data_IF_138484181781
#
_entry.id   IF_138484181781
#
_cell.length_a   1.000
_cell.length_b   1.000
_cell.length_c   1.000
_cell.angle_alpha   90.00
_cell.angle_beta   90.00
_cell.angle_gamma   90.00
#
_symmetry.space_group_name_H-M   'P 1'
#
loop_
_entity.id
_entity.type
_entity.pdbx_description
1 polymer ?
#
# COMPACT_ATOMS: atom_id res chain seq x y z
N UNK A 1 2.30 -22.57 -47.98
CA UNK A 1 2.88 -21.26 -46.56
C UNK A 1 2.10 -21.00 -45.43
N UNK A 2 2.72 -21.02 -44.02
CA UNK A 2 1.76 -20.54 -43.18
C UNK A 2 1.46 -19.55 -43.28
N UNK A 3 -0.11 -18.98 -42.90
CA UNK A 3 -1.14 -18.18 -42.50
C UNK A 3 -0.39 -17.22 -41.34
N UNK A 4 -0.08 -16.04 -42.05
CA UNK A 4 0.22 -15.01 -40.07
C UNK A 4 -0.78 -15.63 -39.42
N UNK A 5 -0.90 -16.17 -38.06
CA UNK A 5 -1.76 -15.93 -37.23
C UNK A 5 -1.83 -15.07 -36.35
N UNK A 6 -2.59 -13.91 -36.75
CA UNK A 6 -3.41 -12.79 -35.71
C UNK A 6 -2.58 -13.20 -34.81
N UNK A 7 -2.05 -12.52 -33.77
CA UNK A 7 -1.44 -12.40 -31.90
C UNK A 7 -3.03 -13.15 -31.47
N UNK A 8 -2.70 -14.01 -31.09
CA UNK A 8 -3.73 -14.87 -30.51
C UNK A 8 -3.45 -14.88 -28.89
N UNK A 9 -4.26 -13.91 -27.91
CA UNK A 9 -4.22 -14.05 -27.06
C UNK A 9 -3.78 -14.67 -26.05
N UNK A 10 -2.28 -15.11 -25.64
CA UNK A 10 -2.04 -16.43 -24.60
C UNK A 10 -3.28 -17.08 -23.84
N UNK A 11 -3.35 -18.21 -23.61
CA UNK A 11 -4.43 -19.26 -22.81
C UNK A 11 -4.32 -18.57 -21.97
N UNK A 12 -3.51 -18.07 -20.75
CA UNK A 12 -3.43 -17.45 -19.33
C UNK A 12 -4.60 -16.30 -19.48
N UNK A 13 -3.95 -15.58 -20.26
CA UNK A 13 -5.21 -14.23 -20.07
C UNK A 13 -6.36 -14.38 -20.64
N UNK A 14 -6.93 -15.89 -21.71
CA UNK A 14 -8.31 -15.86 -21.87
C UNK A 14 -8.49 -16.64 -21.02
N UNK A 15 -8.16 -17.31 -19.97
CA UNK A 15 -9.06 -17.91 -18.82
C UNK A 15 -9.26 -16.69 -17.89
N UNK A 16 -8.32 -16.04 -17.62
CA UNK A 16 -8.54 -14.49 -16.97
C UNK A 16 -9.50 -14.19 -16.97
N UNK A 17 -9.78 -13.66 -18.57
CA UNK A 17 -11.09 -12.83 -18.95
C UNK A 17 -12.55 -13.15 -18.49
N UNK A 18 -11.97 -15.12 -18.93
CA UNK A 18 -13.30 -15.67 -18.87
C UNK A 18 -13.67 -16.17 -17.20
N UNK A 19 -13.10 -15.97 -16.70
CA UNK A 19 -12.93 -15.67 -14.71
C UNK A 19 -13.93 -14.49 -14.17
N UNK A 20 -13.04 -13.33 -14.99
CA UNK A 20 -13.85 -11.98 -14.47
C UNK A 20 -15.59 -12.00 -15.12
N UNK A 21 -15.79 -12.08 -16.46
CA UNK A 21 -16.96 -12.48 -16.93
C UNK A 21 -18.02 -13.33 -16.35
N UNK A 22 -17.32 -14.20 -15.15
CA UNK A 22 -18.07 -15.08 -15.09
C UNK A 22 -18.26 -14.67 -13.56
N UNK A 23 -17.90 -14.15 -12.74
CA UNK A 23 -17.65 -13.35 -11.36
C UNK A 23 -18.44 -12.16 -11.52
N UNK A 24 -18.77 -11.49 -13.12
CA UNK A 24 -19.58 -10.70 -12.95
C UNK A 24 -21.11 -10.75 -12.63
N UNK A 25 -21.40 -12.44 -13.19
CA UNK A 25 -22.77 -13.46 -13.95
C UNK A 25 -23.26 -14.12 -12.49
N UNK A 26 -22.14 -14.70 -11.55
CA UNK A 26 -22.38 -15.98 -10.87
C UNK A 26 -21.48 -15.28 -9.60
N UNK A 27 -21.71 -15.78 -8.17
CA UNK A 27 -20.71 -16.03 -6.90
C UNK A 27 -19.98 -16.67 -7.36
N UNK A 28 -18.22 -16.30 -7.06
CA UNK A 28 -17.26 -16.94 -6.80
C UNK A 28 -17.12 -18.73 -6.65
N UNK A 29 -17.74 -19.03 -5.78
CA UNK A 29 -18.37 -20.56 -5.08
C UNK A 29 -19.08 -21.45 -6.02
N UNK A 30 -19.27 -20.61 -7.33
CA UNK A 30 -19.76 -21.28 -8.71
C UNK A 30 -19.20 -21.59 -9.36
N UNK A 31 -18.70 -21.07 -9.71
CA UNK A 31 -16.93 -21.00 -11.21
C UNK A 31 -16.79 -22.13 -11.37
N UNK A 32 -16.94 -22.79 -11.57
CA UNK A 32 -16.01 -24.34 -12.43
C UNK A 32 -15.15 -24.11 -13.73
N UNK A 33 -14.13 -24.94 -13.40
CA UNK A 33 -13.52 -25.46 -14.74
C UNK A 33 -14.11 -25.77 -15.97
N UNK A 34 -15.28 -26.14 -15.96
CA UNK A 34 -16.01 -26.41 -17.26
C UNK A 34 -16.71 -25.34 -17.25
N UNK A 35 -17.30 -23.73 -16.84
CA UNK A 35 -17.40 -22.71 -16.97
C UNK A 35 -16.34 -21.92 -17.59
N UNK A 36 -14.99 -22.19 -17.34
CA UNK A 36 -13.66 -21.40 -17.08
C UNK A 36 -13.81 -21.84 -18.73
N UNK A 37 -13.30 -22.88 -19.31
CA UNK A 37 -13.23 -23.72 -20.32
C UNK A 37 -14.34 -23.40 -21.61
N UNK A 38 -15.83 -23.25 -21.27
CA UNK A 38 -16.68 -23.00 -22.06
C UNK A 38 -16.46 -21.45 -22.67
N UNK A 39 -16.36 -20.26 -21.60
CA UNK A 39 -16.39 -18.78 -21.35
C UNK A 39 -14.77 -18.62 -22.80
N UNK A 40 -13.81 -19.22 -22.26
CA UNK A 40 -12.44 -19.27 -22.44
C UNK A 40 -12.64 -19.47 -24.39
N UNK A 41 -13.41 -20.45 -24.86
CA UNK A 41 -13.05 -20.96 -25.73
C UNK A 41 -11.61 -22.57 -25.54
N UNK A 42 -11.47 -22.17 -24.64
CA UNK A 42 -10.34 -23.70 -24.37
C UNK A 42 -10.88 -24.98 -23.78
N UNK A 43 -9.84 -25.77 -24.01
CA UNK A 43 -10.23 -27.16 -23.48
C UNK A 43 -10.03 -27.90 -22.23
N UNK A 44 -10.19 -27.89 -21.26
CA UNK A 44 -9.83 -28.68 -19.88
C UNK A 44 -7.98 -29.15 -19.86
N UNK A 45 -7.83 -29.71 -21.09
CA UNK A 45 -6.15 -30.04 -20.80
C UNK A 45 -5.78 -28.64 -20.95
N UNK A 46 -5.82 -27.80 -22.00
CA UNK A 46 -5.28 -26.77 -21.86
C UNK A 46 -5.71 -25.66 -20.04
N UNK A 47 -6.65 -26.09 -19.57
CA UNK A 47 -6.47 -25.30 -18.08
C UNK A 47 -5.48 -25.93 -17.52
N UNK A 48 -5.74 -27.01 -17.24
CA UNK A 48 -4.81 -28.13 -16.09
C UNK A 48 -3.04 -28.14 -16.57
N UNK A 49 -3.07 -27.58 -17.69
CA UNK A 49 -1.46 -27.10 -18.20
C UNK A 49 -1.17 -26.21 -17.45
N UNK A 50 -2.06 -25.18 -16.83
CA UNK A 50 -1.25 -23.68 -16.47
C UNK A 50 -2.01 -23.59 -14.90
N UNK A 51 -3.31 -24.15 -15.07
CA UNK A 51 -3.28 -24.24 -13.47
C UNK A 51 -4.22 -25.22 -13.14
N UNK A 52 -4.11 -26.04 -11.61
CA UNK A 52 -4.28 -26.95 -10.91
C UNK A 52 -5.74 -26.64 -11.10
N UNK A 53 -6.49 -25.45 -10.13
CA UNK A 53 -7.03 -25.63 -9.94
C UNK A 53 -8.11 -23.68 -10.41
N UNK A 54 -9.36 -23.77 -9.57
CA UNK A 54 -9.91 -22.17 -9.67
C UNK A 54 -9.33 -21.22 -9.04
N UNK A 55 -9.35 -21.23 -7.66
CA UNK A 55 -8.30 -20.75 -7.15
C UNK A 55 -6.43 -20.24 -7.16
N UNK A 56 -5.98 -21.20 -7.77
CA UNK A 56 -4.81 -20.43 -8.82
C UNK A 56 -4.86 -19.59 -10.05
N UNK A 57 -5.91 -19.76 -10.87
CA UNK A 57 -7.00 -18.66 -11.74
C UNK A 57 -6.80 -17.54 -11.37
N UNK A 58 -7.64 -17.59 -10.08
CA UNK A 58 -7.97 -16.55 -9.30
C UNK A 58 -6.99 -15.44 -8.69
N UNK A 59 -6.01 -16.14 -8.38
CA UNK A 59 -4.71 -15.73 -7.83
C UNK A 59 -4.24 -14.91 -8.69
N UNK A 60 -4.02 -16.15 -9.88
CA UNK A 60 -3.28 -15.32 -10.96
C UNK A 60 -3.82 -14.06 -11.91
N UNK A 61 -5.13 -14.40 -12.01
CA UNK A 61 -5.59 -13.13 -12.33
C UNK A 61 -6.03 -11.72 -11.38
N UNK A 62 -5.82 -11.92 -9.88
CA UNK A 62 -5.56 -11.15 -9.11
C UNK A 62 -4.47 -10.04 -9.37
N UNK A 63 -3.09 -11.05 -9.53
CA UNK A 63 -1.93 -10.53 -9.66
C UNK A 63 -1.87 -9.19 -10.89
N UNK A 64 -2.27 -9.93 -12.18
CA UNK A 64 -2.77 -9.40 -13.10
C UNK A 64 -3.55 -7.91 -13.37
N UNK A 65 -4.28 -7.82 -12.06
CA UNK A 65 -4.41 -6.12 -11.57
C UNK A 65 -3.65 -5.63 -11.88
N UNK A 66 -2.47 -6.31 -10.93
CA UNK A 66 -1.14 -4.53 -10.35
C UNK A 66 -0.26 -4.77 -11.23
N UNK A 67 -0.10 -5.24 -12.95
CA UNK A 67 0.61 -5.51 -13.71
C UNK A 67 0.36 -3.83 -14.39
N UNK A 68 -1.18 -3.36 -13.87
CA UNK A 68 -1.44 -1.91 -14.22
C UNK A 68 -0.89 -1.02 -13.59
N UNK A 69 0.12 -0.37 -14.28
CA UNK A 69 1.40 0.66 -13.63
C UNK A 69 0.45 1.61 -12.99
N UNK A 70 -0.91 2.42 -13.21
CA UNK A 70 -1.12 3.02 -11.95
C UNK A 70 -2.08 2.61 -10.95
N UNK A 71 -2.17 1.05 -10.72
CA UNK A 71 -2.64 0.22 -9.76
C UNK A 71 -1.47 0.63 -8.72
N UNK A 72 -0.01 -0.09 -9.30
CA UNK A 72 0.70 -0.04 -8.53
C UNK A 72 1.52 1.08 -8.33
N UNK A 73 1.30 2.83 -9.27
CA UNK A 73 1.55 3.75 -8.75
C UNK A 73 1.14 4.60 -7.89
N UNK A 74 -0.35 4.29 -7.57
CA UNK A 74 -1.21 4.71 -6.43
C UNK A 74 -1.15 3.99 -5.22
N UNK A 75 -0.94 2.70 -5.28
CA UNK A 75 -0.48 2.03 -3.99
C UNK A 75 1.15 2.21 -3.00
N UNK A 76 2.01 2.25 -4.25
CA UNK A 76 3.49 2.93 -3.88
C UNK A 76 3.32 4.42 -3.50
N UNK A 77 2.09 5.40 -4.01
CA UNK A 77 2.62 6.76 -3.39
C UNK A 77 1.96 6.62 -2.05
N UNK A 78 0.72 5.62 -1.48
CA UNK A 78 0.80 6.26 -0.39
C UNK A 78 1.54 5.65 0.77
N UNK A 79 3.15 4.90 0.46
CA UNK A 79 3.84 4.94 1.03
C UNK A 79 5.16 6.26 0.91
N UNK A 80 5.17 7.21 -0.49
CA UNK A 80 5.87 8.04 0.11
C UNK A 80 5.57 9.39 0.79
N UNK A 81 6.88 9.73 1.34
CA UNK A 81 7.13 10.97 1.93
C UNK A 81 6.54 11.98 2.06
N UNK A 82 6.69 13.11 2.47
CA UNK A 82 4.92 14.21 2.33
C UNK A 82 5.69 15.14 1.84
N UNK A 83 7.00 15.50 1.35
CA UNK A 83 7.62 16.62 1.00
C UNK A 83 6.93 17.43 -0.41
N UNK A 84 6.60 16.77 -1.00
CA UNK A 84 6.59 17.09 -3.24
C UNK A 84 5.08 16.46 -3.08
N UNK A 85 4.44 15.49 -3.11
CA UNK A 85 3.13 15.09 -3.09
C UNK A 85 1.80 15.33 -2.89
N UNK A 86 0.91 16.17 -3.54
CA UNK A 86 -0.02 16.00 -3.06
C UNK A 86 -1.65 14.72 -3.48
N UNK A 87 -1.51 13.91 -2.31
CA UNK A 87 -2.35 12.74 -2.71
C UNK A 87 -3.47 12.95 -3.15
N UNK A 88 -4.08 14.19 -3.04
CA UNK A 88 -5.45 14.37 -3.17
C UNK A 88 -5.01 14.44 -5.06
N UNK A 89 -4.04 15.22 -5.60
CA UNK A 89 -3.92 15.46 -7.17
C UNK A 89 -3.71 14.39 -7.76
N UNK A 90 -3.15 13.33 -7.07
CA UNK A 90 -2.47 11.91 -7.10
C UNK A 90 -4.06 11.07 -7.46
N UNK A 91 -4.66 10.67 -6.10
CA UNK A 91 -5.86 9.98 -6.32
C UNK A 91 -7.24 10.83 -7.32
N UNK A 92 -7.12 12.10 -7.97
CA UNK A 92 -7.71 12.92 -8.47
C UNK A 92 -7.22 12.24 -10.24
N UNK A 93 -6.37 11.69 -10.25
CA UNK A 93 -5.35 11.73 -11.64
C UNK A 93 -5.66 9.85 -12.02
N UNK A 94 -5.76 9.33 -10.58
CA UNK A 94 -5.98 7.77 -10.75
C UNK A 94 -7.37 8.33 -11.25
N UNK A 95 -7.92 8.41 -10.62
CA UNK A 95 -9.70 7.92 -10.78
C UNK A 95 -9.72 9.04 -12.09
N UNK A 96 -9.73 10.05 -13.04
CA UNK A 96 -9.48 10.46 -13.93
C UNK A 96 -9.00 9.50 -15.21
N UNK A 97 -8.37 8.67 -14.84
CA UNK A 97 -7.28 7.85 -15.53
C UNK A 97 -8.03 6.72 -15.99
N UNK A 98 -8.72 6.63 -17.60
CA UNK A 98 -9.61 5.61 -17.89
C UNK A 98 -8.82 4.62 -18.28
N UNK A 99 -7.34 4.66 -18.11
CA UNK A 99 -6.60 3.53 -18.02
C UNK A 99 -7.05 2.15 -17.35
N UNK A 100 -7.47 2.34 -15.46
CA UNK A 100 -7.53 1.81 -14.56
C UNK A 100 -8.79 1.17 -14.06
N UNK A 101 -9.70 1.46 -15.43
CA UNK A 101 -11.07 1.71 -15.17
C UNK A 101 -11.30 -0.37 -15.34
N UNK A 102 -10.83 -0.80 -15.40
CA UNK A 102 -10.76 -2.31 -15.68
C UNK A 102 -10.40 -3.00 -14.46
N UNK A 103 -9.06 -2.84 -14.14
CA UNK A 103 -8.94 -2.97 -12.25
C UNK A 103 -9.55 -2.20 -11.49
N UNK A 104 -10.05 -0.78 -11.53
CA UNK A 104 -11.24 -0.60 -10.44
C UNK A 104 -12.73 -1.60 -10.73
N UNK A 105 -13.21 -2.22 -11.81
CA UNK A 105 -14.14 -2.91 -12.15
C UNK A 105 -13.86 -4.03 -11.37
N UNK A 106 -12.84 -4.88 -11.43
CA UNK A 106 -12.38 -6.04 -11.42
C UNK A 106 -11.94 -6.41 -10.16
N UNK A 107 -11.49 -5.02 -9.16
CA UNK A 107 -11.93 -5.01 -7.26
C UNK A 107 -13.16 -5.02 -7.21
N UNK A 108 -13.83 -3.58 -7.80
CA UNK A 108 -15.41 -4.09 -7.30
C UNK A 108 -15.69 -5.51 -7.69
N UNK A 109 -16.07 -6.30 -8.18
CA UNK A 109 -15.92 -7.70 -8.55
C UNK A 109 -15.61 -8.44 -7.41
N UNK A 110 -14.50 -8.41 -6.42
CA UNK A 110 -13.91 -9.24 -5.59
C UNK A 110 -14.64 -8.84 -4.54
N UNK A 111 -14.78 -7.82 -4.36
CA UNK A 111 -15.77 -7.04 -3.07
C UNK A 111 -17.14 -6.95 -3.00
N UNK A 112 -17.48 -7.11 -3.85
CA UNK A 112 -18.72 -7.22 -4.44
C UNK A 112 -19.53 -8.61 -4.04
N UNK A 113 -21.01 -8.48 -4.39
CA UNK A 113 -21.59 -10.04 -3.94
C UNK A 113 -21.58 -11.18 -4.92
N UNK A 114 -20.97 -11.16 -5.91
CA UNK A 114 -20.71 -12.10 -6.64
C UNK A 114 -18.63 -12.48 -5.85
N UNK A 115 -18.44 -11.72 -5.04
CA UNK A 115 -17.04 -11.59 -4.70
C UNK A 115 -16.91 -13.21 -3.70
N UNK A 116 -16.09 -13.06 -3.13
CA UNK A 116 -15.87 -14.29 -1.75
C UNK A 116 -14.70 -13.56 -0.57
N UNK A 117 -14.87 -13.87 0.58
CA UNK A 117 -13.95 -13.87 1.52
C UNK A 117 -12.70 -14.46 1.38
N UNK A 118 -12.65 -15.33 0.54
CA UNK A 118 -11.17 -15.75 -0.05
C UNK A 118 -10.52 -15.03 -1.43
N UNK A 119 -11.31 -13.96 -2.38
CA UNK A 119 -10.77 -13.38 -3.04
C UNK A 119 -10.48 -11.95 -2.53
N UNK A 120 -11.00 -11.51 -1.24
CA UNK A 120 -10.70 -10.58 -0.94
C UNK A 120 -9.66 -10.34 -0.05
N UNK A 121 -9.30 -11.88 0.67
CA UNK A 121 -8.16 -12.33 1.27
C UNK A 121 -6.84 -12.46 0.70
N UNK A 122 -7.39 -12.83 -0.89
CA UNK A 122 -6.13 -13.03 -1.46
C UNK A 122 -5.72 -11.53 -2.31
N UNK A 123 -6.66 -10.45 -2.63
CA UNK A 123 -6.29 -9.29 -2.89
C UNK A 123 -5.39 -8.40 -1.40
N UNK A 124 -5.81 -8.80 -0.44
CA UNK A 124 -5.32 -8.06 0.40
C UNK A 124 -3.52 -8.43 0.66
N UNK A 125 -3.94 -10.01 0.57
CA UNK A 125 -2.30 -10.30 0.70
C UNK A 125 -1.56 -10.14 -0.18
N UNK A 126 -1.73 -9.62 -1.51
CA UNK A 126 -0.96 -9.15 -2.39
C UNK A 126 -0.78 -7.97 -2.57
N UNK A 127 -1.36 -6.93 -1.88
CA UNK A 127 -1.19 -5.65 -1.41
C UNK A 127 -0.14 -5.76 -0.24
N UNK A 128 -0.26 -6.69 0.84
CA UNK A 128 0.39 -6.41 1.76
C UNK A 128 2.03 -7.19 1.12
N UNK A 129 2.30 -7.80 0.50
CA UNK A 129 3.47 -8.60 -0.40
C UNK A 129 4.22 -7.45 -1.33
N UNK A 130 3.40 -6.28 -2.32
CA UNK A 130 3.72 -5.29 -2.39
C UNK A 130 4.30 -4.40 -1.35
N UNK A 131 3.86 -3.91 -0.26
CA UNK A 131 4.16 -2.94 0.23
C UNK A 131 5.48 -3.25 1.09
N UNK A 132 5.44 -4.76 1.78
CA UNK A 132 6.83 -5.61 2.52
C UNK A 132 8.19 -5.13 1.18
N UNK A 133 7.58 -5.91 -0.18
CA UNK A 133 8.85 -5.30 -1.27
C UNK A 133 9.27 -4.39 -1.56
N UNK A 134 8.37 -3.23 -0.95
CA UNK A 134 8.83 -1.95 -1.37
C UNK A 134 9.62 -1.49 0.08
N UNK A 135 9.20 -1.50 1.07
CA UNK A 135 10.00 -1.40 2.48
C UNK A 135 11.43 -2.16 2.11
N UNK A 136 11.57 -3.33 2.10
CA UNK A 136 12.48 -4.11 1.80
C UNK A 136 11.90 -5.22 3.35
N UNK A 137 10.98 -5.56 3.68
CA UNK A 137 11.10 -5.78 4.59
C UNK A 137 10.59 -7.63 4.09
N UNK A 138 10.72 -8.29 5.13
CA UNK A 138 10.19 -10.10 4.56
C UNK A 138 9.54 -10.17 6.14
N UNK A 139 8.06 -11.03 4.79
CA UNK A 139 6.48 -11.23 5.39
C UNK A 139 6.70 -12.15 6.72
N UNK A 140 7.97 -13.38 7.02
CA UNK A 140 8.17 -14.26 7.59
C UNK A 140 9.38 -14.00 8.82
N UNK A 141 9.42 -12.47 9.08
CA UNK A 141 10.40 -11.63 9.59
C UNK A 141 9.84 -10.66 10.54
N UNK A 142 8.49 -9.92 10.23
CA UNK A 142 7.90 -9.38 10.92
C UNK A 142 8.12 -9.63 12.51
N UNK A 143 8.34 -8.45 13.29
CA UNK A 143 7.28 -8.59 14.81
C UNK A 143 6.14 -8.43 15.27
N UNK A 144 5.33 -8.68 16.26
CA UNK A 144 4.35 -8.85 15.66
C UNK A 144 3.51 -6.87 15.98
N UNK A 145 4.62 -5.95 16.58
CA UNK A 145 3.81 -4.62 16.38
C UNK A 145 4.02 -4.46 14.67
N UNK A 146 5.31 -4.42 13.86
CA UNK A 146 4.92 -4.61 12.76
C UNK A 146 3.77 -5.41 11.91
N UNK A 147 3.74 -6.59 12.32
CA UNK A 147 2.65 -7.23 11.91
C UNK A 147 1.34 -6.57 12.00
N UNK A 148 1.00 -6.03 13.44
CA UNK A 148 -0.18 -5.36 13.78
C UNK A 148 -0.29 -3.94 13.08
N UNK A 149 0.40 -3.63 12.49
CA UNK A 149 0.59 -2.25 11.50
C UNK A 149 -0.04 -2.39 10.10
N UNK A 150 0.43 -3.87 9.71
CA UNK A 150 0.46 -4.21 8.29
C UNK A 150 -0.91 -4.77 8.14
N UNK A 151 -1.80 -5.13 9.34
CA UNK A 151 -3.34 -5.49 8.89
C UNK A 151 -4.16 -4.77 9.66
N UNK A 152 -3.64 -3.52 10.61
CA UNK A 152 -4.15 -2.75 10.28
C UNK A 152 -4.49 -1.64 8.93
N UNK A 153 -3.31 -1.46 8.41
CA UNK A 153 -2.94 -0.34 7.24
C UNK A 153 -3.72 -1.34 5.99
N UNK A 154 -3.25 -2.39 5.74
CA UNK A 154 -3.94 -3.34 4.85
C UNK A 154 -5.77 -3.53 4.28
N UNK A 155 -6.43 -3.95 6.18
CA UNK A 155 -7.79 -3.72 6.18
C UNK A 155 -8.33 -2.25 6.15
N UNK A 156 -7.55 -1.18 6.21
CA UNK A 156 -7.84 0.02 6.15
C UNK A 156 -7.99 0.56 4.88
N UNK A 157 -6.99 0.21 3.96
CA UNK A 157 -6.59 0.83 2.43
C UNK A 157 -7.91 -0.94 1.34
N UNK A 158 -7.70 -1.34 2.22
CA UNK A 158 -9.22 -2.43 1.30
C UNK A 158 -10.15 -2.05 1.52
N UNK A 159 -10.93 -1.57 2.72
CA UNK A 159 -12.00 -0.68 3.32
C UNK A 159 -12.54 0.23 1.94
N UNK A 160 -11.42 1.11 1.87
CA UNK A 160 -11.74 2.50 0.97
C UNK A 160 -11.66 1.47 -0.31
N UNK A 161 -11.03 1.10 -0.80
CA UNK A 161 -10.54 0.05 -1.95
C UNK A 161 -12.23 -0.64 -2.59
N UNK A 162 -12.41 -1.67 -1.14
CA UNK A 162 -13.85 -2.02 -1.43
C UNK A 162 -15.28 -1.53 -1.72
N UNK A 163 -15.15 -0.22 -1.61
CA UNK A 163 -15.76 0.82 -1.54
C UNK A 163 -15.42 1.38 -2.99
N UNK A 164 -15.24 0.44 -3.76
CA UNK A 164 -14.60 1.39 -5.12
C UNK A 164 -15.93 1.94 -5.92
N UNK A 165 -17.06 1.64 -6.27
CA UNK A 165 -18.01 2.14 -7.02
C UNK A 165 -18.42 3.53 -6.08
N UNK A 166 -18.32 3.64 -5.09
CA UNK A 166 -18.55 5.02 -3.81
C UNK A 166 -18.04 6.06 -4.27
N UNK A 167 -16.27 5.45 -4.05
CA UNK A 167 -15.32 5.99 -3.92
C UNK A 167 -14.14 6.23 -5.15
N UNK A 168 -14.08 5.70 -6.13
CA UNK A 168 -13.58 5.59 -7.56
C UNK A 168 -14.43 6.17 -8.38
N UNK A 169 -14.68 7.31 -7.98
CA UNK A 169 -15.42 8.44 -8.90
C UNK A 169 -14.91 10.13 -8.32
N UNK A 170 -15.20 11.32 -9.41
CA UNK A 170 -14.61 12.32 -9.41
C UNK A 170 -15.03 13.19 -7.85
N UNK A 171 -16.30 12.75 -7.78
CA UNK A 171 -17.05 13.48 -6.50
C UNK A 171 -16.66 12.79 -5.00
N UNK A 172 -16.76 10.93 -4.83
CA UNK A 172 -15.32 10.46 -4.05
C UNK A 172 -14.12 10.61 -3.53
N UNK A 173 -13.50 11.02 -4.85
CA UNK A 173 -12.30 11.69 -4.90
C UNK A 173 -11.94 13.00 -4.02
N UNK A 174 -12.83 14.19 -4.20
CA UNK A 174 -12.98 15.34 -3.54
C UNK A 174 -13.33 15.27 -1.77
N UNK A 175 -14.05 13.62 -1.56
CA UNK A 175 -14.23 13.15 -0.59
C UNK A 175 -12.97 12.96 0.43
N UNK A 176 -12.73 11.67 0.13
CA UNK A 176 -11.42 11.10 0.73
C UNK A 176 -10.21 12.28 0.76
N UNK A 177 -9.88 13.22 -0.14
CA UNK A 177 -8.97 14.12 0.19
C UNK A 177 -9.08 15.63 0.74
N UNK A 178 -10.36 14.99 1.20
CA UNK A 178 -11.00 16.41 2.41
C UNK A 178 -10.59 15.56 4.37
N UNK A 179 -10.53 14.21 4.10
CA UNK A 179 -9.80 13.33 4.82
C UNK A 179 -8.46 13.18 5.27
N UNK A 180 -8.27 13.29 6.79
CA UNK A 180 -6.82 12.96 6.86
C UNK A 180 -6.37 11.58 6.93
N UNK A 181 -7.05 10.13 5.83
CA UNK A 181 -6.80 8.99 5.66
C UNK A 181 -5.96 8.71 4.68
N UNK A 182 -5.50 9.64 4.11
CA UNK A 182 -4.42 9.35 3.23
C UNK A 182 -3.11 9.38 3.85
N UNK A 183 -2.91 10.26 4.60
CA UNK A 183 -1.37 10.94 5.31
C UNK A 183 -2.19 9.75 6.67
N UNK A 184 -2.92 9.52 7.17
CA UNK A 184 -2.47 8.80 8.05
C UNK A 184 -2.09 7.36 8.28
N UNK A 185 -2.55 6.77 7.04
CA UNK A 185 -2.30 5.16 6.49
C UNK A 185 -0.78 5.68 5.98
N UNK A 186 -0.15 6.86 5.55
CA UNK A 186 1.37 6.76 5.06
C UNK A 186 1.94 6.67 6.17
N UNK A 187 1.70 7.99 7.35
CA UNK A 187 2.69 7.64 8.33
C UNK A 187 2.26 6.08 8.94
N UNK A 188 1.11 5.44 9.23
CA UNK A 188 1.12 3.88 10.33
C UNK A 188 2.51 2.93 9.30
N UNK A 189 2.21 3.46 7.74
CA UNK A 189 3.26 2.35 7.25
C UNK A 189 4.15 2.85 6.90
N UNK A 190 4.89 3.74 6.91
CA UNK A 190 6.32 4.40 7.42
C UNK A 190 6.53 4.54 8.87
N UNK A 191 6.08 4.27 9.83
CA UNK A 191 6.47 3.87 11.22
C UNK A 191 6.98 2.46 10.96
N UNK A 192 6.71 1.71 10.03
CA UNK A 192 6.82 -0.07 10.32
C UNK A 192 8.50 -0.20 10.58
N UNK A 193 9.21 0.92 9.14
CA UNK A 193 10.63 0.86 9.45
C UNK A 193 11.37 1.61 10.35
N UNK A 194 10.71 2.61 10.99
CA UNK A 194 11.59 2.76 12.54
C UNK A 194 11.56 2.05 13.58
N UNK A 195 10.53 0.99 13.60
CA UNK A 195 10.04 0.20 14.87
C UNK A 195 11.19 -1.18 14.60
N UNK A 196 12.13 -1.19 13.46
CA UNK A 196 13.13 -2.07 13.42
C UNK A 196 14.74 -1.50 13.98
N UNK A 197 14.89 -0.54 14.28
CA UNK A 197 16.10 0.18 14.71
C UNK A 197 16.21 0.40 15.98
N UNK A 198 15.37 0.42 17.08
CA UNK A 198 15.32 -0.23 18.20
C UNK A 198 16.01 -1.38 19.14
N UNK A 199 15.82 -2.20 18.35
CA UNK A 199 16.30 -3.68 18.88
C UNK A 199 17.68 -4.03 19.31
N UNK A 200 18.61 -3.23 18.16
CA UNK A 200 19.86 -3.53 17.89
C UNK A 200 20.78 -2.96 19.27
N UNK A 201 20.74 -2.06 19.96
CA UNK A 201 21.76 -0.86 21.05
C UNK A 201 21.31 -1.21 22.27
N UNK A 202 21.30 -2.44 22.47
CA UNK A 202 21.27 -2.66 24.07
C UNK A 202 22.09 -4.51 24.69
N UNK A 203 23.47 -4.20 23.78
CA UNK A 203 23.64 -5.48 25.03
C UNK A 203 25.63 -5.07 24.55
N UNK A 204 26.07 -4.09 24.99
CA UNK A 204 27.49 -3.84 24.94
C UNK A 204 27.98 -3.15 26.07
N UNK A 205 27.57 -2.89 27.36
CA UNK A 205 27.58 -2.23 28.25
C UNK A 205 28.87 -3.48 28.71
N UNK A 206 29.93 -3.33 28.30
CA UNK A 206 31.15 -4.12 29.06
C UNK A 206 31.41 -4.09 30.30
N UNK A 207 31.46 -3.82 31.32
CA UNK A 207 31.86 -3.92 32.20
C UNK A 207 33.39 -3.99 32.05
N UNK A 208 34.08 -2.66 32.02
CA UNK A 208 35.63 -2.86 32.23
C UNK A 208 36.29 -1.79 32.99
N UNK A 209 36.02 -1.49 34.32
CA UNK A 209 36.19 -0.63 34.91
C UNK A 209 37.31 -0.94 36.71
N UNK A 210 38.79 -1.70 35.83
CA UNK A 210 39.61 -1.92 36.79
C UNK A 210 40.91 -0.58 37.35
N UNK A 211 40.11 0.08 38.03
CA UNK A 211 41.86 1.25 38.20
C UNK A 211 41.89 1.79 39.53
N UNK A 212 42.20 1.01 40.28
CA UNK A 212 42.80 1.26 41.59
C UNK A 212 43.86 2.34 41.61
N UNK A 213 43.45 3.10 42.18
CA UNK A 213 44.29 4.50 42.31
C UNK A 213 43.87 5.75 43.93
N UNK A 214 44.40 5.00 45.17
CA UNK A 214 44.05 5.95 45.74
C UNK A 214 44.23 7.49 45.85
N UNK A 215 43.93 8.12 46.52
CA UNK A 215 44.95 9.86 47.41
C UNK A 215 44.13 11.40 47.40
N UNK A 216 43.26 11.37 48.14
CA UNK A 216 43.55 12.69 49.07
C UNK A 216 43.13 14.55 48.62
N UNK A 217 42.21 14.65 49.01
CA UNK A 217 41.72 16.36 49.52
C UNK A 217 42.10 16.69 48.43
N UNK A 218 40.97 18.08 48.47
CA UNK A 218 40.07 19.26 48.91
C UNK A 218 39.08 19.53 48.56
N UNK A 219 38.48 20.31 49.61
CA UNK A 219 37.43 21.60 49.92
C UNK A 219 37.38 22.42 48.70
N UNK A 220 36.03 22.50 48.20
CA UNK A 220 35.35 23.76 47.84
C UNK A 220 34.40 23.96 46.94
N UNK A 221 33.01 24.41 47.47
CA UNK A 221 32.31 25.02 46.94
C UNK A 221 32.01 26.80 46.77
N UNK A 222 31.20 27.25 46.82
CA UNK A 222 30.83 27.27 45.31
C UNK A 222 31.09 29.12 44.52
N UNK A 223 30.89 29.41 43.18
CA UNK A 223 30.15 30.28 42.77
C UNK A 223 29.51 30.66 41.43
N UNK A 224 28.16 30.67 41.37
CA UNK A 224 27.38 31.96 40.65
C UNK A 224 27.83 33.51 41.12
N UNK A 225 27.04 34.61 40.41
CA UNK A 225 26.31 34.56 38.92
C UNK A 225 27.25 35.75 38.17
N UNK A 226 26.16 36.29 36.95
CA UNK A 226 25.05 37.26 36.73
C UNK A 226 25.43 37.24 35.33
N UNK A 227 24.10 37.58 35.07
CA UNK A 227 23.11 38.67 34.58
C UNK A 227 23.24 39.19 33.34
N UNK A 228 22.82 38.98 32.00
CA UNK A 228 21.49 39.95 31.45
C UNK A 228 22.12 41.59 31.11
N UNK A 229 21.43 42.15 30.00
CA UNK A 229 20.47 42.00 29.55
C UNK A 229 21.09 42.94 27.52
N UNK A 230 19.94 43.48 27.05
CA UNK A 230 19.81 44.41 26.44
C UNK A 230 20.33 44.20 24.83
N UNK A 231 19.67 45.17 23.98
CA UNK A 231 17.65 45.51 23.92
C UNK A 231 17.72 46.10 22.65
N UNK A 232 16.48 46.06 21.91
CA UNK A 232 15.59 46.91 21.18
C UNK A 232 16.37 47.88 19.82
N UNK A 233 14.99 48.03 19.44
CA UNK A 233 14.80 48.72 18.12
C UNK A 233 14.01 48.46 16.80
N UNK A 234 12.47 48.27 16.86
CA UNK A 234 11.55 49.01 16.72
C UNK A 234 11.55 50.14 15.29
N UNK A 235 10.04 50.08 15.36
CA UNK A 235 9.76 51.35 14.40
C UNK A 235 10.22 51.15 12.71
N UNK A 236 9.19 51.10 12.02
CA UNK A 236 7.54 52.54 11.74
C UNK A 236 6.94 52.58 10.41
N UNK A 237 5.94 51.89 10.26
CA UNK A 237 4.78 52.67 9.50
C UNK A 237 5.25 52.77 7.69
N UNK A 238 4.78 52.52 6.47
CA UNK A 238 3.45 53.86 5.98
C UNK A 238 2.49 52.86 4.89
N UNK A 239 1.10 53.87 4.81
CA UNK A 239 0.13 53.79 4.08
C UNK A 239 0.15 54.25 2.86
N UNK A 240 -0.50 53.74 1.54
CA UNK A 240 -0.88 54.58 0.83
C UNK A 240 -1.63 53.10 -0.42
N UNK A 241 -2.51 52.80 -0.57
CA UNK A 241 -4.17 53.58 -0.59
C UNK A 241 -4.00 54.91 -2.27
N UNK A 242 -3.74 54.62 -3.14
CA UNK A 242 -4.45 54.79 -4.24
C UNK A 242 -4.23 53.86 -5.34
N UNK A 243 -4.92 53.34 -6.78
CA UNK A 243 -6.01 54.07 -7.33
C UNK A 243 -6.71 52.82 -7.28
#
# INVERSE_FOLDING_TARGET
MPRPKAAEQPAPQKMQEAFWKLLERKPYTKITVSDITRESGLNRTAFYYHYTNIAELAEDAIAAIYQDQGIITFITRLFQQHDDIDLRDEYTRFVDGPQHLVSVRRITLITGPHGSTSLTKQLRDFIIDIWLDLIGLDRNRLNPAQWLIMEFASNGILGVISNAATLFNPEGARWIAKTHLPETVSHLINSMTTITDNDNDNDNDNDNDNGNGNGNDRIVAPTRPMRNPSAAGRATQRTAMTE
#
